data_IF_057686236511
#
_entry.id   IF_057686236511
#
_cell.length_a   1.000
_cell.length_b   1.000
_cell.length_c   1.000
_cell.angle_alpha   90.00
_cell.angle_beta   90.00
_cell.angle_gamma   90.00
#
_symmetry.space_group_name_H-M   'P 1'
#
loop_
_entity.id
_entity.type
_entity.pdbx_description
1 polymer ?
#
# COMPACT_ATOMS: atom_id res chain seq x y z
N UNK A 1 -25.02 -6.95 -16.62
CA UNK A 1 -24.31 -5.72 -16.19
C UNK A 1 -22.89 -6.34 -15.49
N UNK A 2 -22.02 -5.90 -16.00
CA UNK A 2 -20.35 -6.48 -16.37
C UNK A 2 -19.51 -6.14 -17.59
N UNK A 3 -18.38 -4.94 -17.09
CA UNK A 3 -17.72 -4.93 -18.52
C UNK A 3 -17.13 -5.79 -19.14
N UNK A 4 -17.62 -5.83 -20.55
CA UNK A 4 -17.33 -7.04 -21.82
C UNK A 4 -15.62 -6.52 -21.62
N UNK A 5 -14.93 -7.86 -21.82
CA UNK A 5 -13.36 -8.34 -22.80
C UNK A 5 -13.83 -7.22 -23.33
N UNK A 6 -12.58 -6.23 -24.27
CA UNK A 6 -12.77 -5.53 -25.15
C UNK A 6 -11.10 -6.25 -25.81
N UNK A 7 -10.51 -6.92 -25.36
CA UNK A 7 -9.35 -7.47 -25.62
C UNK A 7 -8.82 -8.96 -24.88
N UNK A 8 -7.80 -9.13 -25.57
CA UNK A 8 -7.99 -10.87 -25.31
C UNK A 8 -6.15 -10.96 -25.12
N UNK A 9 -5.44 -10.04 -25.01
CA UNK A 9 -4.04 -9.67 -24.28
C UNK A 9 -3.84 -8.27 -23.92
N UNK A 10 -2.88 -8.57 -23.17
CA UNK A 10 -2.05 -7.35 -22.64
C UNK A 10 -1.86 -6.63 -23.71
N UNK A 11 -1.93 -5.18 -23.25
CA UNK A 11 -1.83 -4.11 -24.08
C UNK A 11 -0.14 -3.96 -23.56
N UNK A 12 0.79 -4.05 -24.86
CA UNK A 12 2.20 -3.46 -24.70
C UNK A 12 2.37 -2.07 -25.21
N UNK A 13 3.20 -1.17 -24.20
CA UNK A 13 3.64 -0.31 -24.63
C UNK A 13 5.47 -0.61 -24.90
N UNK A 14 5.80 0.03 -26.18
CA UNK A 14 7.72 0.30 -26.00
C UNK A 14 7.77 1.56 -25.39
N UNK A 15 7.23 2.48 -24.78
CA UNK A 15 7.63 4.05 -24.73
C UNK A 15 7.93 3.28 -22.67
N UNK A 16 9.13 4.14 -22.45
CA UNK A 16 9.62 3.77 -21.06
C UNK A 16 8.16 4.65 -20.46
N UNK A 17 8.07 3.93 -19.11
CA UNK A 17 7.46 4.52 -17.89
C UNK A 17 7.52 5.86 -17.65
N UNK A 18 6.10 6.40 -17.81
CA UNK A 18 6.06 7.91 -17.72
C UNK A 18 6.37 8.76 -16.61
N UNK A 19 6.41 8.40 -15.10
CA UNK A 19 6.41 9.41 -14.13
C UNK A 19 7.92 9.71 -13.76
N UNK A 20 8.84 9.40 -14.32
CA UNK A 20 10.35 10.05 -14.42
C UNK A 20 10.43 10.84 -15.32
N UNK A 21 9.73 10.72 -16.81
CA UNK A 21 9.78 11.81 -17.66
C UNK A 21 8.87 13.01 -17.14
N UNK A 22 7.48 12.74 -16.66
CA UNK A 22 6.54 13.80 -16.32
C UNK A 22 6.58 14.31 -14.78
N UNK A 23 7.84 13.55 -14.10
CA UNK A 23 8.83 14.51 -12.91
C UNK A 23 9.39 15.45 -13.47
N UNK A 24 10.49 15.33 -14.57
CA UNK A 24 10.95 15.99 -15.03
C UNK A 24 10.94 17.25 -15.66
N UNK A 25 9.81 17.34 -16.48
CA UNK A 25 8.69 18.30 -17.27
C UNK A 25 8.05 19.22 -15.95
N UNK A 26 7.18 18.08 -15.15
CA UNK A 26 6.81 19.05 -13.63
C UNK A 26 7.71 19.78 -13.05
N UNK A 27 8.84 19.13 -12.53
CA UNK A 27 9.81 20.17 -11.88
C UNK A 27 9.95 21.23 -12.45
N UNK A 28 10.63 21.28 -14.12
CA UNK A 28 11.16 22.50 -14.72
C UNK A 28 10.07 23.73 -14.99
N UNK A 29 8.57 23.33 -15.23
CA UNK A 29 7.53 24.09 -14.83
C UNK A 29 7.17 24.69 -13.78
N UNK A 30 7.44 23.85 -12.90
CA UNK A 30 6.71 24.36 -11.26
C UNK A 30 8.19 23.91 -10.42
N UNK A 31 9.15 24.95 -10.46
CA UNK A 31 10.49 24.52 -9.60
C UNK A 31 10.07 24.56 -7.92
N UNK A 32 9.17 25.38 -7.81
CA UNK A 32 8.75 25.49 -6.49
C UNK A 32 8.15 23.93 -5.69
N UNK A 33 7.60 23.35 -6.32
CA UNK A 33 7.16 22.04 -5.74
C UNK A 33 8.43 21.35 -5.19
N UNK A 34 9.34 21.57 -5.70
CA UNK A 34 10.79 20.69 -4.46
C UNK A 34 10.90 21.26 -3.14
N UNK A 35 9.93 22.46 -2.96
CA UNK A 35 9.78 22.69 -0.85
C UNK A 35 8.77 21.71 -0.33
N UNK A 36 8.14 21.33 -1.31
CA UNK A 36 6.99 19.90 -0.77
C UNK A 36 7.81 18.46 -0.92
N UNK A 37 9.08 18.05 -1.65
CA UNK A 37 9.59 16.83 -1.22
C UNK A 37 10.20 17.03 -0.05
N UNK A 38 9.31 16.01 0.34
CA UNK A 38 10.28 15.89 1.70
C UNK A 38 9.24 14.52 2.63
N UNK A 39 10.17 14.55 3.74
CA UNK A 39 8.98 13.39 4.76
C UNK A 39 8.01 14.42 6.06
N UNK A 40 6.78 13.57 5.71
CA UNK A 40 5.73 14.28 6.56
C UNK A 40 6.26 13.96 8.52
N UNK A 41 6.62 15.26 9.19
CA UNK A 41 7.07 15.01 10.58
C UNK A 41 5.59 14.69 11.59
N UNK A 42 4.75 15.18 10.51
CA UNK A 42 3.73 14.16 11.56
C UNK A 42 3.22 12.87 11.09
N UNK A 43 3.56 12.58 10.30
CA UNK A 43 2.87 10.89 9.89
C UNK A 43 3.65 10.21 10.61
N UNK A 44 4.45 9.87 11.26
CA UNK A 44 4.89 8.53 12.20
C UNK A 44 4.04 8.90 13.91
N UNK A 45 3.48 10.01 13.94
CA UNK A 45 3.11 10.12 15.43
C UNK A 45 1.68 9.44 14.94
N UNK A 46 0.96 10.15 13.88
CA UNK A 46 -0.46 9.86 13.27
C UNK A 46 -0.36 8.68 13.60
N UNK A 47 0.20 7.83 12.83
CA UNK A 47 0.18 6.40 12.48
C UNK A 47 0.80 5.18 13.90
N UNK A 48 1.67 6.33 14.95
CA UNK A 48 1.68 5.61 16.11
C UNK A 48 0.52 5.62 17.38
N UNK A 49 -0.19 7.03 17.06
CA UNK A 49 -1.59 6.47 17.56
C UNK A 49 -2.68 5.83 17.27
N UNK A 50 -2.61 5.47 16.21
CA UNK A 50 -3.40 4.19 15.39
C UNK A 50 -3.26 3.36 15.88
N UNK A 51 -1.76 2.81 15.61
CA UNK A 51 -1.58 1.70 15.62
C UNK A 51 -1.33 1.22 17.44
N UNK A 52 -1.81 2.24 18.40
CA UNK A 52 -2.23 2.05 19.79
C UNK A 52 -3.36 2.07 20.35
N UNK A 53 -3.90 2.86 19.30
CA UNK A 53 -5.65 3.10 19.21
C UNK A 53 -6.02 1.87 19.27
N UNK A 54 -5.53 0.70 17.71
CA UNK A 54 -6.23 -0.53 17.42
C UNK A 54 -6.00 -1.77 18.81
N UNK A 55 -4.41 -1.64 19.48
CA UNK A 55 -4.35 -2.50 20.25
C UNK A 55 -4.87 -2.07 21.35
N UNK A 56 -5.54 -1.16 21.75
CA UNK A 56 -6.18 -0.47 22.89
C UNK A 56 -8.04 -0.81 22.47
N UNK A 57 -8.45 -1.13 21.80
CA UNK A 57 -9.60 -1.60 21.17
C UNK A 57 -9.92 -3.12 20.95
N UNK A 58 -8.41 -3.75 20.47
CA UNK A 58 -8.59 -5.11 20.96
C UNK A 58 -8.44 -5.53 21.97
N UNK A 59 -7.82 -5.17 22.95
CA UNK A 59 -7.99 -5.31 24.75
C UNK A 59 -9.26 -5.34 24.66
N UNK A 60 -10.14 -3.98 24.99
CA UNK A 60 -11.27 -3.94 25.08
C UNK A 60 -12.58 -4.80 24.85
N UNK A 61 -12.33 -5.23 23.81
CA UNK A 61 -13.37 -6.14 22.51
C UNK A 61 -13.19 -7.77 23.42
N UNK A 62 -12.05 -7.69 24.07
CA UNK A 62 -11.49 -9.27 24.20
C UNK A 62 -12.81 -10.29 25.00
N UNK A 63 -13.35 -9.61 25.79
CA UNK A 63 -14.43 -9.80 26.48
C UNK A 63 -15.88 -10.08 25.80
N UNK A 64 -16.22 -9.12 24.43
CA UNK A 64 -17.16 -9.52 23.99
C UNK A 64 -17.40 -10.32 22.88
N UNK A 65 -18.92 -10.56 22.69
CA UNK A 65 -19.49 -11.74 21.96
C UNK A 65 -18.94 -11.14 20.20
N UNK A 66 -18.66 -12.57 19.77
CA UNK A 66 -18.78 -12.25 18.44
C UNK A 66 -19.36 -11.63 17.07
N UNK A 67 -20.11 -11.33 17.78
CA UNK A 67 -21.14 -10.54 17.01
C UNK A 67 -20.39 -8.77 16.86
N UNK A 68 -20.42 -8.62 17.89
CA UNK A 68 -19.95 -7.90 18.29
C UNK A 68 -18.23 -6.80 17.39
N UNK A 69 -17.54 -8.00 18.04
CA UNK A 69 -16.10 -7.74 17.06
C UNK A 69 -16.13 -8.11 16.16
N UNK A 70 -17.30 -8.55 15.07
CA UNK A 70 -17.39 -8.59 13.47
C UNK A 70 -17.75 -6.87 13.05
N UNK A 71 -18.65 -6.68 13.46
CA UNK A 71 -19.27 -5.24 13.63
C UNK A 71 -18.53 -4.46 13.68
N UNK A 72 -17.74 -4.32 15.00
CA UNK A 72 -16.23 -3.34 15.13
C UNK A 72 -15.55 -3.71 13.89
N UNK A 73 -14.79 -4.64 13.77
CA UNK A 73 -13.90 -5.52 13.01
C UNK A 73 -14.08 -5.06 11.70
N UNK A 74 -15.21 -4.88 11.63
CA UNK A 74 -15.53 -4.43 9.86
C UNK A 74 -15.72 -2.91 9.40
N UNK A 75 -16.18 -2.14 10.32
CA UNK A 75 -16.48 -0.73 10.23
C UNK A 75 -15.88 -0.02 10.76
N UNK A 76 -14.79 0.06 11.94
CA UNK A 76 -13.74 0.56 12.68
C UNK A 76 -12.30 0.42 12.05
N UNK A 77 -12.46 -1.55 12.59
CA UNK A 77 -11.23 -2.32 12.59
C UNK A 77 -10.34 -2.44 10.78
N UNK A 78 -11.40 -2.10 9.87
CA UNK A 78 -11.04 -2.66 8.33
C UNK A 78 -10.59 -1.04 8.07
N UNK A 79 -11.20 0.10 8.82
CA UNK A 79 -11.04 1.60 8.21
C UNK A 79 -9.88 1.83 8.83
N UNK A 80 -9.63 1.35 9.95
CA UNK A 80 -8.39 1.48 10.70
C UNK A 80 -6.75 1.09 10.22
N UNK A 81 -7.35 -0.37 9.75
CA UNK A 81 -6.28 -1.14 9.18
C UNK A 81 -6.20 -0.89 7.76
N UNK A 82 -6.35 -0.92 7.04
CA UNK A 82 -6.41 -0.12 5.43
C UNK A 82 -5.52 1.37 5.56
N UNK A 83 -5.83 2.18 6.81
CA UNK A 83 -4.84 3.74 6.75
C UNK A 83 -3.38 2.91 7.37
N UNK A 84 -2.91 1.85 8.10
CA UNK A 84 -1.69 1.07 8.61
C UNK A 84 -1.11 0.45 7.58
N UNK A 85 -2.06 0.03 6.56
CA UNK A 85 -1.21 -0.70 5.28
C UNK A 85 -1.03 0.50 4.23
N UNK A 86 -1.73 1.53 4.31
CA UNK A 86 -1.19 2.42 3.29
C UNK A 86 0.17 3.46 4.12
N UNK A 87 0.23 3.41 5.88
CA UNK A 87 1.88 3.74 6.36
C UNK A 87 2.74 3.15 6.04
N UNK A 88 2.54 1.28 5.99
CA UNK A 88 3.31 0.01 5.62
C UNK A 88 3.73 0.99 4.32
N UNK A 89 3.08 1.14 3.20
CA UNK A 89 3.39 1.59 2.10
C UNK A 89 4.18 2.99 2.23
N UNK A 90 4.25 4.05 2.96
CA UNK A 90 4.82 5.11 3.08
C UNK A 90 6.22 4.31 3.49
N UNK A 91 6.31 3.92 4.35
CA UNK A 91 7.24 3.39 5.06
C UNK A 91 8.17 2.28 4.41
N UNK A 92 8.00 1.79 3.50
CA UNK A 92 8.58 1.28 2.70
C UNK A 92 9.54 1.68 1.36
N UNK A 93 8.86 3.05 1.53
CA UNK A 93 9.49 4.25 0.89
C UNK A 93 10.82 5.26 1.85
N UNK A 94 10.85 4.94 2.83
CA UNK A 94 11.34 5.14 4.27
C UNK A 94 10.91 6.54 4.66
N UNK A 95 9.33 6.90 4.42
CA UNK A 95 9.14 8.13 4.32
C UNK A 95 8.94 8.66 6.00
N UNK A 96 9.01 7.74 6.69
CA UNK A 96 8.74 8.07 7.98
C UNK A 96 9.82 8.74 8.76
N UNK A 97 11.12 8.04 8.77
CA UNK A 97 12.29 8.98 9.48
C UNK A 97 12.92 9.50 8.11
N UNK A 98 12.66 9.23 6.78
CA UNK A 98 13.90 9.70 5.57
C UNK A 98 14.83 8.31 5.21
N UNK A 99 15.57 8.98 4.13
CA UNK A 99 16.42 7.81 3.48
C UNK A 99 17.67 7.28 4.14
N UNK A 100 17.96 8.66 5.02
CA UNK A 100 19.06 8.26 5.92
C UNK A 100 19.45 7.75 7.27
N UNK A 101 17.56 7.18 7.66
CA UNK A 101 18.09 6.35 8.45
C UNK A 101 17.07 4.81 8.47
N UNK A 102 17.29 4.27 7.32
CA UNK A 102 16.68 2.85 7.16
C UNK A 102 16.40 1.82 8.08
N UNK A 103 17.10 1.53 9.18
CA UNK A 103 16.95 0.85 10.31
C UNK A 103 15.78 1.41 11.10
N UNK A 104 15.04 2.53 11.61
CA UNK A 104 14.75 3.45 12.08
C UNK A 104 13.39 3.48 11.14
N UNK A 105 13.00 3.41 9.95
CA UNK A 105 12.15 3.04 8.85
C UNK A 105 11.70 1.57 9.18
N UNK A 106 12.76 0.51 8.93
CA UNK A 106 12.31 -0.82 9.15
C UNK A 106 11.81 -1.24 10.74
N UNK A 107 12.32 -0.88 11.33
CA UNK A 107 11.75 -0.97 12.76
C UNK A 107 10.46 -0.47 13.08
N UNK A 108 10.45 1.15 12.57
CA UNK A 108 8.77 1.12 12.87
C UNK A 108 7.91 0.31 11.78
N UNK A 109 8.17 -0.09 10.61
CA UNK A 109 7.54 -0.75 10.25
C UNK A 109 6.91 -2.07 10.74
N UNK A 110 7.88 -2.50 11.35
CA UNK A 110 7.64 -3.98 12.34
C UNK A 110 6.37 -3.30 13.18
N UNK A 111 6.57 -2.10 13.65
CA UNK A 111 5.52 -1.51 14.97
C UNK A 111 3.96 -1.15 14.20
N UNK A 112 4.01 -0.30 13.39
CA UNK A 112 2.91 -0.84 12.18
C UNK A 112 2.11 -2.04 12.22
N UNK A 113 2.95 -2.73 12.02
CA UNK A 113 2.42 -3.57 11.47
C UNK A 113 1.51 -5.01 12.51
N UNK A 114 2.22 -4.34 13.85
CA UNK A 114 1.54 -5.20 14.86
C UNK A 114 0.00 -5.23 14.84
N UNK A 115 -0.87 -4.32 14.52
CA UNK A 115 -2.26 -5.03 14.18
C UNK A 115 -2.83 -5.54 13.15
N UNK A 116 -1.95 -5.55 12.55
CA UNK A 116 -2.26 -6.32 11.16
C UNK A 116 -2.27 -7.97 11.24
N UNK A 117 -1.60 -8.18 12.35
CA UNK A 117 -1.58 -9.66 12.92
C UNK A 117 -0.39 -10.67 11.79
N UNK A 118 -0.53 -9.80 10.82
CA UNK A 118 -0.21 -10.97 9.66
C UNK A 118 1.45 -10.57 9.08
N UNK A 119 2.84 -10.46 9.39
CA UNK A 119 4.10 -10.27 9.19
C UNK A 119 4.19 -9.84 7.60
N UNK A 120 3.90 -8.98 7.24
CA UNK A 120 3.92 -8.23 5.77
C UNK A 120 5.13 -7.01 5.52
N UNK A 121 5.31 -6.39 6.36
CA UNK A 121 6.07 -4.72 6.01
C UNK A 121 7.22 -5.33 5.59
N UNK A 122 8.33 -6.02 5.69
CA UNK A 122 9.29 -6.32 4.98
C UNK A 122 8.88 -7.04 3.64
N UNK A 123 8.27 -8.32 3.52
CA UNK A 123 8.34 -8.47 1.99
C UNK A 123 7.50 -7.84 1.42
N UNK A 124 6.39 -6.93 2.14
CA UNK A 124 5.52 -5.66 1.28
C UNK A 124 6.94 -4.41 0.79
N UNK A 125 7.72 -4.06 1.40
CA UNK A 125 9.03 -3.55 0.85
C UNK A 125 9.61 -3.91 -0.18
N UNK A 126 9.86 -5.08 -0.12
CA UNK A 126 11.07 -5.69 -1.00
C UNK A 126 10.00 -5.34 -2.45
N UNK A 127 8.87 -6.30 -2.60
CA UNK A 127 8.26 -6.55 -3.32
C UNK A 127 7.35 -4.92 -4.08
N UNK A 128 7.12 -4.44 -3.38
CA UNK A 128 6.43 -3.01 -3.38
C UNK A 128 7.81 -1.92 -4.07
N UNK A 129 8.74 -2.17 -4.15
CA UNK A 129 10.54 -1.50 -4.85
C UNK A 129 10.81 -2.05 -5.80
N UNK A 130 10.67 -3.59 -6.01
CA UNK A 130 10.76 -3.86 -7.46
C UNK A 130 9.46 -3.11 -8.18
N UNK A 131 8.15 -3.44 -7.96
CA UNK A 131 7.21 -2.98 -8.89
C UNK A 131 7.15 -1.32 -9.42
N UNK A 132 8.06 -0.43 -8.55
CA UNK A 132 8.29 0.70 -8.62
C UNK A 132 9.75 1.24 -9.52
N UNK A 133 10.14 0.03 -9.05
CA UNK A 133 11.92 -0.42 -10.28
C UNK A 133 11.26 -0.37 -11.83
N UNK A 134 10.68 -1.65 -11.64
CA UNK A 134 10.06 -2.19 -13.06
C UNK A 134 9.01 -2.24 -13.86
N UNK A 135 8.41 -0.88 -13.00
CA UNK A 135 7.06 -0.74 -13.35
C UNK A 135 6.66 -1.28 -14.97
N UNK A 136 5.65 -2.68 -15.03
CA UNK A 136 5.02 -2.47 -16.63
C UNK A 136 6.23 -3.94 -17.24
N UNK A 137 6.83 -4.55 -16.33
CA UNK A 137 7.86 -5.61 -16.75
C UNK A 137 6.90 -6.51 -16.50
N UNK A 138 6.47 -7.52 -17.57
CA UNK A 138 5.74 -8.43 -17.31
C UNK A 138 6.31 -9.67 -16.44
N UNK A 139 7.56 -9.63 -15.87
CA UNK A 139 8.07 -10.37 -15.01
C UNK A 139 8.74 -10.21 -13.58
N UNK A 140 9.06 -8.89 -13.28
CA UNK A 140 9.26 -8.38 -12.10
C UNK A 140 8.84 -7.52 -11.30
N UNK A 141 7.69 -7.15 -12.10
CA UNK A 141 6.18 -6.13 -11.31
C UNK A 141 5.41 -7.31 -11.54
N UNK A 142 5.74 -7.17 -9.50
CA UNK A 142 4.51 -8.00 -9.02
C UNK A 142 3.38 -7.63 -9.17
N UNK A 143 2.72 -6.38 -9.57
CA UNK A 143 1.55 -5.51 -9.38
C UNK A 143 0.86 -6.04 -11.12
N UNK A 144 1.06 -6.79 -11.58
CA UNK A 144 0.69 -7.12 -12.79
C UNK A 144 0.30 -8.16 -12.75
N UNK A 145 -0.88 -8.32 -13.43
CA UNK A 145 -1.68 -9.69 -13.53
C UNK A 145 -1.15 -10.38 -14.11
N UNK A 146 -1.33 -11.99 -13.60
CA UNK A 146 -0.97 -12.75 -14.27
C UNK A 146 -1.96 -13.25 -15.55
N UNK A 147 -1.54 -14.16 -16.37
CA UNK A 147 -2.60 -14.59 -17.67
C UNK A 147 -3.76 -15.55 -17.00
N UNK A 148 -3.40 -16.29 -15.85
CA UNK A 148 -4.44 -16.68 -15.27
C UNK A 148 -5.54 -15.69 -14.73
N UNK A 149 -4.93 -14.36 -13.59
CA UNK A 149 -6.20 -13.81 -13.18
C UNK A 149 -6.71 -13.00 -14.31
N UNK A 150 -6.07 -12.82 -15.41
CA UNK A 150 -6.82 -11.88 -16.37
C UNK A 150 -8.39 -12.86 -17.06
N UNK A 151 -7.79 -14.08 -16.91
CA UNK A 151 -8.58 -15.04 -17.47
C UNK A 151 -9.95 -15.18 -16.14
N UNK A 152 -9.36 -15.65 -15.02
CA UNK A 152 -10.21 -15.58 -14.22
C UNK A 152 -11.43 -14.79 -14.06
N UNK A 153 -10.87 -13.26 -13.71
CA UNK A 153 -11.70 -11.89 -13.02
C UNK A 153 -12.35 -11.05 -14.25
N UNK A 154 -12.70 -12.46 -14.86
CA UNK A 154 -13.69 -11.30 -16.32
C UNK A 154 -15.39 -11.31 -15.98
N UNK A 155 -15.64 -12.10 -15.36
CA UNK A 155 -16.96 -12.14 -14.66
C UNK A 155 -17.47 -11.50 -12.87
N UNK A 156 -18.59 -10.51 -12.80
CA UNK A 156 -19.04 -10.09 -11.56
C UNK A 156 -18.90 -10.93 -10.52
N UNK A 157 -19.41 -12.27 -10.93
CA UNK A 157 -19.22 -13.10 -9.47
C UNK A 157 -17.63 -14.22 -9.20
N UNK A 158 -17.05 -13.58 -10.41
CA UNK A 158 -15.53 -14.44 -10.27
C UNK A 158 -14.67 -12.73 -9.16
N UNK A 159 -15.69 -11.75 -9.42
CA UNK A 159 -14.75 -10.35 -8.36
C UNK A 159 -15.21 -10.37 -7.38
N UNK A 160 -16.07 -11.42 -6.81
CA UNK A 160 -16.92 -11.40 -5.35
C UNK A 160 -15.98 -11.60 -3.87
N UNK A 161 -14.40 -11.31 -4.51
CA UNK A 161 -13.55 -12.11 -3.54
C UNK A 161 -12.82 -10.85 -3.28
#
# INVERSE_FOLDING_TARGET
MGARLTRTDFEWSYTDEPHATRRKEMLAKYPEMKRLMGVDAKFKYIVTVLVILQLLVCYALKDETWLHIIIYAYICGGTVNHSLTLAIHEVAHNMAFGHSRPLANRLFGFFVNLPIAIPMSISFKKYHLDHHRYQGDSQKDVDIPSELETRLFTHTFHKLV
#
